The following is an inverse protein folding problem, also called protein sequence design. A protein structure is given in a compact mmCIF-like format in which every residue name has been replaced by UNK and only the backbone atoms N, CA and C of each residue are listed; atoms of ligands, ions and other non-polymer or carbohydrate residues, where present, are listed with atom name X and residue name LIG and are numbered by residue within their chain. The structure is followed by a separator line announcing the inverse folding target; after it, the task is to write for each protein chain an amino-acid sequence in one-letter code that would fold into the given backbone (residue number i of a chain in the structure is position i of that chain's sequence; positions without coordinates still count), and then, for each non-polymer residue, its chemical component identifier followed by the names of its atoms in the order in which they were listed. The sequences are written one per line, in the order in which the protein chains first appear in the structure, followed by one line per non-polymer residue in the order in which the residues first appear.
data_IF_756673736109
#
_entry.id   IF_756673736109
#
_cell.length_a   1.000
_cell.length_b   1.000
_cell.length_c   1.000
_cell.angle_alpha   90.00
_cell.angle_beta   90.00
_cell.angle_gamma   90.00
#
_symmetry.space_group_name_H-M   'P 1'
#
loop_
_entity.id
_entity.type
_entity.pdbx_description
1 polymer ?
#
# COMPACT_ATOMS: atom_id res chain seq x y z
N UNK A 1 -11.55 -24.97 -2.11
CA UNK A 1 -11.91 -23.82 -1.36
C UNK A 1 -11.04 -22.76 -1.99
N UNK A 2 -10.80 -22.06 -3.14
CA UNK A 2 -9.32 -21.69 -3.15
C UNK A 2 -9.45 -20.84 -4.10
N UNK A 3 -10.43 -20.00 -5.12
CA UNK A 3 -10.10 -18.24 -5.82
C UNK A 3 -10.53 -17.54 -5.47
N UNK A 4 -12.32 -17.63 -4.39
CA UNK A 4 -12.63 -16.41 -3.81
C UNK A 4 -11.64 -15.71 -3.02
N UNK A 5 -11.11 -16.51 -1.75
CA UNK A 5 -10.28 -15.86 -0.88
C UNK A 5 -8.61 -15.24 -1.20
N UNK A 6 -8.32 -15.59 -2.52
CA UNK A 6 -7.41 -14.80 -3.44
C UNK A 6 -7.59 -13.34 -3.58
N UNK A 7 -8.43 -13.46 -4.23
CA UNK A 7 -9.42 -12.31 -4.70
C UNK A 7 -9.45 -11.42 -3.88
N UNK A 8 -10.22 -11.71 -3.18
CA UNK A 8 -10.52 -11.29 -1.60
C UNK A 8 -9.20 -9.91 -1.03
N UNK A 9 -8.29 -11.31 -0.36
CA UNK A 9 -6.88 -10.75 -0.18
C UNK A 9 -6.33 -9.85 -1.11
N UNK A 10 -5.94 -10.11 -2.47
CA UNK A 10 -5.58 -9.03 -3.06
C UNK A 10 -6.15 -7.71 -3.43
N UNK A 11 -7.93 -7.38 -3.30
CA UNK A 11 -8.71 -6.26 -2.95
C UNK A 11 -7.93 -5.92 -1.63
N UNK A 12 -8.04 -6.85 -0.64
CA UNK A 12 -7.84 -5.72 0.69
C UNK A 12 -6.63 -5.79 0.75
N UNK A 13 -5.25 -5.72 0.37
CA UNK A 13 -4.49 -5.12 -0.15
C UNK A 13 -4.15 -4.14 -0.92
N UNK A 14 -4.77 -4.14 -2.12
CA UNK A 14 -4.77 -3.40 -3.36
C UNK A 14 -5.63 -1.93 -2.88
N UNK A 15 -6.41 -1.68 -2.01
CA UNK A 15 -7.34 -1.11 -1.86
C UNK A 15 -6.57 0.34 -0.78
N UNK A 16 -5.62 -0.13 -0.04
CA UNK A 16 -4.99 0.69 1.37
C UNK A 16 -3.40 1.22 0.42
N UNK A 17 -3.17 0.56 -0.34
CA UNK A 17 -2.37 0.66 -1.87
C UNK A 17 -2.74 1.97 -2.34
N UNK A 18 -3.65 1.90 -3.58
CA UNK A 18 -4.54 2.58 -4.11
C UNK A 18 -4.54 4.06 -3.09
N UNK A 19 -5.22 4.11 -2.26
CA UNK A 19 -5.57 5.60 -1.79
C UNK A 19 -4.25 6.14 -1.83
N UNK A 20 -2.85 5.36 -1.34
CA UNK A 20 -1.49 5.91 -1.13
C UNK A 20 -1.38 6.55 -2.46
N UNK A 21 -1.51 5.80 -3.53
CA UNK A 21 -1.05 6.45 -4.84
C UNK A 21 -1.87 7.70 -5.46
N UNK A 22 -3.18 7.44 -4.68
CA UNK A 22 -4.03 8.50 -5.35
C UNK A 22 -3.56 9.77 -4.13
N UNK A 23 -3.09 9.71 -3.19
CA UNK A 23 -2.65 10.65 -2.27
C UNK A 23 -1.46 11.51 -3.03
N UNK A 24 -0.39 10.36 -3.27
CA UNK A 24 0.73 11.29 -4.05
C UNK A 24 0.61 11.66 -5.34
N UNK A 25 -0.73 11.40 -6.13
CA UNK A 25 -0.48 11.93 -7.32
C UNK A 25 -1.48 13.82 -7.09
N UNK A 26 -2.53 13.44 -6.27
CA UNK A 26 -2.76 14.86 -5.63
C UNK A 26 -1.74 15.27 -5.13
N UNK A 27 -0.75 15.23 -4.44
CA UNK A 27 0.58 16.00 -4.35
C UNK A 27 1.40 16.50 -4.97
N UNK A 28 1.85 15.68 -5.99
CA UNK A 28 2.09 15.89 -7.51
C UNK A 28 1.44 17.33 -7.93
N UNK A 29 0.07 17.39 -8.21
CA UNK A 29 -0.55 18.06 -8.85
C UNK A 29 -1.00 19.44 -7.77
N UNK A 30 -0.25 19.53 -6.85
CA UNK A 30 -0.44 20.53 -6.07
C UNK A 30 0.47 21.63 -5.90
N UNK A 31 -0.28 22.78 -6.42
CA UNK A 31 0.25 23.79 -6.87
C UNK A 31 1.05 25.35 -5.85
N UNK A 32 0.24 25.06 -4.39
CA UNK A 32 0.73 25.71 -3.89
C UNK A 32 2.29 25.00 -2.52
N UNK A 33 2.44 24.05 -2.82
CA UNK A 33 3.33 23.45 -2.29
C UNK A 33 5.14 23.68 -2.73
N UNK A 34 5.70 24.10 -2.23
CA UNK A 34 7.51 23.82 -2.27
C UNK A 34 8.15 22.64 -2.98
N UNK A 35 8.58 23.18 -4.03
CA UNK A 35 9.19 21.74 -4.75
C UNK A 35 10.02 20.29 -3.37
N UNK A 36 10.98 20.96 -2.92
CA UNK A 36 11.60 20.52 -2.02
C UNK A 36 10.42 19.49 -0.93
N UNK A 37 9.68 20.56 -0.64
CA UNK A 37 8.97 19.90 0.38
C UNK A 37 7.88 18.69 0.00
N UNK A 38 7.37 18.85 -1.50
CA UNK A 38 6.87 17.96 -2.04
C UNK A 38 7.53 16.62 -2.48
N UNK A 39 8.54 17.16 -3.06
CA UNK A 39 9.38 15.57 -2.44
C UNK A 39 9.91 14.82 -2.22
N UNK A 40 10.12 15.45 -0.28
CA UNK A 40 10.35 15.25 0.83
C UNK A 40 8.86 14.07 1.21
N UNK A 41 7.56 14.73 1.11
CA UNK A 41 6.55 13.91 1.16
C UNK A 41 6.46 12.86 0.17
N UNK A 42 6.66 12.97 -0.91
CA UNK A 42 6.42 11.81 -2.11
C UNK A 42 7.24 10.83 -1.55
N UNK A 43 8.52 11.30 -1.13
CA UNK A 43 9.13 9.94 -1.20
C UNK A 43 8.79 9.11 0.23
N UNK A 44 8.86 9.95 1.51
CA UNK A 44 8.27 9.64 3.18
C UNK A 44 6.99 8.88 2.49
N UNK A 45 5.91 8.97 1.50
CA UNK A 45 5.06 8.17 1.70
C UNK A 45 5.03 7.02 0.64
N UNK A 46 6.25 7.11 -0.11
CA UNK A 46 6.34 5.57 -1.07
C UNK A 46 7.22 4.87 0.05
N UNK A 47 7.96 5.28 0.93
CA UNK A 47 8.45 4.33 1.75
C UNK A 47 8.07 3.63 2.77
N UNK A 48 6.76 4.57 3.66
CA UNK A 48 5.36 4.13 4.13
C UNK A 48 4.81 3.20 3.11
N UNK A 49 4.45 3.28 1.82
CA UNK A 49 3.66 1.92 1.42
C UNK A 49 4.53 0.69 0.98
N UNK A 50 5.57 0.93 0.86
CA UNK A 50 6.52 -0.45 0.85
C UNK A 50 6.17 -1.07 1.64
N UNK A 51 6.71 -0.41 3.22
CA UNK A 51 6.58 -0.74 4.72
C UNK A 51 5.14 -1.23 4.96
N UNK A 52 4.29 -0.51 4.30
CA UNK A 52 2.73 -1.39 4.96
C UNK A 52 2.61 -2.67 3.36
N UNK A 53 3.13 -2.36 2.57
CA UNK A 53 3.05 -3.84 1.39
C UNK A 53 4.00 -4.82 2.08
N UNK A 54 4.79 -4.91 2.81
CA UNK A 54 5.82 -5.98 3.58
C UNK A 54 5.02 -6.31 4.44
N UNK A 55 4.61 -5.38 5.37
CA UNK A 55 3.90 -5.95 6.52
C UNK A 55 2.49 -7.09 5.94
N UNK A 56 1.58 -6.09 4.74
CA UNK A 56 0.22 -6.87 4.74
C UNK A 56 1.15 -8.41 4.22
N UNK A 57 1.83 -8.19 3.57
CA UNK A 57 2.39 -9.27 2.87
C UNK A 57 3.01 -10.86 3.73
N UNK A 58 3.48 -10.19 5.02
CA UNK A 58 4.24 -10.84 6.24
C UNK A 58 2.86 -11.56 6.81
N UNK A 59 2.16 -10.62 6.87
CA UNK A 59 0.65 -11.03 7.94
C UNK A 59 0.20 -12.40 7.37
N UNK A 60 -0.05 -11.90 5.83
CA UNK A 60 -0.74 -12.71 5.29
C UNK A 60 -0.09 -14.16 4.74
N UNK A 61 1.43 -14.29 4.89
CA UNK A 61 2.54 -15.37 4.79
C UNK A 61 1.66 -15.73 5.61
N UNK A 62 1.88 -15.65 7.19
CA UNK A 62 1.65 -15.91 8.47
C UNK A 62 0.32 -16.55 8.74
N UNK A 63 -0.64 -15.53 7.85
CA UNK A 63 -2.11 -16.66 8.08
C UNK A 63 -2.45 -17.31 7.22
N UNK A 64 -1.81 -17.38 6.12
CA UNK A 64 -1.82 -19.32 4.96
C UNK A 64 -0.94 -20.11 5.33
N UNK A 65 0.13 -20.00 6.03
CA UNK A 65 1.17 -20.97 6.80
C UNK A 65 0.56 -21.57 8.35
N UNK A 66 -0.45 -21.00 8.66
CA UNK A 66 -1.41 -21.31 9.89
C UNK A 66 -2.58 -21.84 9.65
N UNK A 67 -3.03 -22.00 8.14
CA UNK A 67 -4.41 -22.34 8.21
C UNK A 67 -4.08 -23.62 6.97
N UNK A 68 -2.74 -23.77 6.88
CA UNK A 68 -2.88 -25.47 6.42
C UNK A 68 -2.22 -26.82 7.39
N UNK A 69 -2.37 -25.97 8.62
CA UNK A 69 -2.86 -27.32 9.92
C UNK A 69 -3.52 -27.54 10.80
#
# INVERSE_FOLDING_TARGET
MTDHTLRDWRHDIGEPLLAIRLYAQTLQAEPQMPPLMRQALLETIENQAILLQQRLEDNFGEFLSNSDC
#
